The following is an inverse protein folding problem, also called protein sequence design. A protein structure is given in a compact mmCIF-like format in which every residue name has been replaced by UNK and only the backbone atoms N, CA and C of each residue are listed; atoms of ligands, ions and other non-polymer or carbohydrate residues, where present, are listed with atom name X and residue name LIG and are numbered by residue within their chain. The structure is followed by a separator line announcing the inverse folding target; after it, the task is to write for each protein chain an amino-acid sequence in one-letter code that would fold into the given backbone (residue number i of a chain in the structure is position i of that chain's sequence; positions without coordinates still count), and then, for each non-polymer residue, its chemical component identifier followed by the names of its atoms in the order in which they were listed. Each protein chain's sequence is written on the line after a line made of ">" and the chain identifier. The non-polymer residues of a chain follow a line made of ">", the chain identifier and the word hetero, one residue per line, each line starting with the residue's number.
data_IF_927229502208
#
_entry.id   IF_927229502208
#
_cell.length_a   1.000
_cell.length_b   1.000
_cell.length_c   1.000
_cell.angle_alpha   90.00
_cell.angle_beta   90.00
_cell.angle_gamma   90.00
#
_symmetry.space_group_name_H-M   'P 1'
#
loop_
_entity.id
_entity.type
_entity.pdbx_description
1 polymer ?
#
# COMPACT_ATOMS: atom_id res chain seq x y z
N UNK A 1 -41.97 50.65 54.84
CA UNK A 1 -41.39 49.56 55.13
C UNK A 1 -41.75 48.17 54.14
N UNK A 2 -43.38 48.43 53.53
CA UNK A 2 -43.71 47.15 53.01
C UNK A 2 -43.41 46.69 51.63
N UNK A 3 -43.03 47.97 50.71
CA UNK A 3 -42.26 48.15 49.64
C UNK A 3 -40.49 47.86 49.65
N UNK A 4 -39.88 47.93 50.42
CA UNK A 4 -38.53 47.49 51.00
C UNK A 4 -38.50 45.90 51.27
N UNK A 5 -39.90 45.33 52.06
CA UNK A 5 -39.47 43.75 52.13
C UNK A 5 -39.98 43.04 51.08
N UNK A 6 -40.86 43.75 50.22
CA UNK A 6 -40.77 42.69 48.69
C UNK A 6 -39.88 43.19 47.83
N UNK A 7 -39.12 44.24 47.66
CA UNK A 7 -37.95 44.28 47.16
C UNK A 7 -36.36 43.49 47.88
N UNK A 8 -36.08 43.03 48.87
CA UNK A 8 -35.75 42.33 49.36
C UNK A 8 -35.30 40.83 49.29
N UNK A 9 -37.01 40.39 49.37
CA UNK A 9 -37.58 39.27 49.51
C UNK A 9 -37.22 39.01 47.67
N UNK A 10 -37.51 39.49 46.72
CA UNK A 10 -37.17 39.37 45.48
C UNK A 10 -35.38 39.45 45.40
N UNK A 11 -35.31 39.80 46.01
CA UNK A 11 -33.65 39.94 45.80
C UNK A 11 -32.69 38.46 46.09
N UNK A 12 -33.54 38.35 47.32
CA UNK A 12 -33.09 37.35 48.07
C UNK A 12 -33.22 36.06 47.30
N UNK A 13 -34.28 35.91 46.03
CA UNK A 13 -35.03 35.02 45.21
C UNK A 13 -34.03 35.18 44.21
N UNK A 14 -33.71 36.28 43.61
CA UNK A 14 -32.75 36.38 42.70
C UNK A 14 -31.53 35.42 43.15
N UNK A 15 -31.33 35.82 44.08
CA UNK A 15 -29.61 35.96 44.00
C UNK A 15 -29.81 34.40 44.77
N UNK A 16 -30.90 33.77 45.53
CA UNK A 16 -30.73 32.26 45.49
C UNK A 16 -30.66 31.38 43.92
N UNK A 17 -31.92 31.68 43.62
CA UNK A 17 -31.77 30.85 42.49
C UNK A 17 -30.19 31.55 41.48
N UNK A 18 -29.79 32.13 41.82
CA UNK A 18 -28.33 32.67 41.12
C UNK A 18 -27.33 31.74 41.23
N UNK A 19 -26.89 31.64 42.94
CA UNK A 19 -26.21 30.45 43.69
C UNK A 19 -26.18 29.20 43.25
N UNK A 20 -27.84 28.97 43.08
CA UNK A 20 -28.09 27.32 42.90
C UNK A 20 -27.61 27.07 41.14
N UNK A 21 -27.84 27.84 40.41
CA UNK A 21 -27.89 28.21 38.75
C UNK A 21 -26.06 27.60 38.57
N UNK A 22 -25.17 28.62 39.66
CA UNK A 22 -23.72 28.85 39.99
C UNK A 22 -22.97 27.07 40.13
N UNK A 23 -23.61 26.51 41.42
CA UNK A 23 -23.53 25.01 41.64
C UNK A 23 -23.96 24.46 41.06
N UNK A 24 -24.96 24.33 40.29
CA UNK A 24 -25.41 23.17 39.44
C UNK A 24 -25.25 23.34 38.04
N UNK A 25 -24.63 24.22 37.02
CA UNK A 25 -24.11 24.60 35.86
C UNK A 25 -22.88 24.91 35.50
N UNK A 26 -22.00 24.10 36.49
CA UNK A 26 -20.57 24.35 35.99
C UNK A 26 -20.18 23.88 34.97
N UNK A 27 -20.74 23.52 34.07
CA UNK A 27 -20.38 22.65 32.90
C UNK A 27 -21.33 23.28 31.91
N UNK A 28 -22.25 24.44 31.52
CA UNK A 28 -23.07 25.02 31.19
C UNK A 28 -23.79 24.18 30.57
N UNK A 29 -24.28 22.83 30.82
CA UNK A 29 -25.59 21.75 30.22
C UNK A 29 -26.67 22.27 30.29
N UNK A 30 -27.04 22.80 31.63
CA UNK A 30 -28.49 23.42 31.58
C UNK A 30 -28.74 24.80 30.59
N UNK A 31 -27.59 25.42 30.40
CA UNK A 31 -27.69 26.97 29.70
C UNK A 31 -27.84 26.10 28.17
N UNK A 32 -26.86 24.93 27.89
CA UNK A 32 -27.30 24.21 26.64
C UNK A 32 -28.35 23.87 26.35
N UNK A 33 -28.99 22.66 26.96
CA UNK A 33 -30.31 22.80 27.31
C UNK A 33 -31.26 23.66 26.90
N UNK A 34 -31.23 24.70 27.65
CA UNK A 34 -32.46 25.83 27.01
C UNK A 34 -32.53 26.73 25.81
N UNK A 35 -30.73 26.47 25.45
CA UNK A 35 -30.48 26.90 24.15
C UNK A 35 -30.99 26.70 23.05
N UNK A 36 -30.37 25.03 23.49
CA UNK A 36 -31.06 23.95 22.31
C UNK A 36 -32.38 24.11 22.12
N UNK A 37 -33.22 23.56 22.97
CA UNK A 37 -34.68 24.14 22.90
C UNK A 37 -35.64 25.33 22.12
N UNK A 38 -34.67 26.27 22.03
CA UNK A 38 -35.20 27.58 21.47
C UNK A 38 -34.29 27.59 20.50
N UNK A 39 -33.10 26.57 19.51
CA UNK A 39 -32.95 26.69 18.32
C UNK A 39 -31.55 26.47 18.21
N UNK A 40 -30.56 27.01 19.11
CA UNK A 40 -29.41 27.05 18.76
C UNK A 40 -28.29 25.62 18.24
N UNK A 41 -28.32 25.84 16.79
CA UNK A 41 -27.18 24.13 16.75
C UNK A 41 -26.20 23.75 17.42
N UNK A 42 -25.15 25.09 18.00
CA UNK A 42 -24.34 24.83 18.57
C UNK A 42 -24.06 24.83 19.92
N UNK A 43 -25.62 24.96 20.55
CA UNK A 43 -25.89 24.26 21.95
C UNK A 43 -26.62 22.96 21.96
N UNK A 44 -27.17 22.19 21.23
CA UNK A 44 -27.48 21.17 20.83
C UNK A 44 -26.03 20.53 20.41
N UNK A 45 -25.24 20.67 19.84
CA UNK A 45 -23.92 20.33 19.07
C UNK A 45 -23.08 19.90 20.30
N UNK A 46 -22.91 20.80 21.12
CA UNK A 46 -22.77 20.28 22.49
C UNK A 46 -23.01 19.22 23.71
N UNK A 47 -24.17 19.58 23.38
CA UNK A 47 -25.00 18.77 24.69
C UNK A 47 -24.58 17.38 23.79
N UNK A 48 -25.04 16.57 22.39
CA UNK A 48 -24.39 15.81 21.64
C UNK A 48 -23.33 15.14 21.47
N UNK A 49 -21.96 15.86 22.03
CA UNK A 49 -20.75 15.76 22.47
C UNK A 49 -20.85 15.63 24.21
N UNK A 50 -21.06 15.95 24.70
CA UNK A 50 -20.90 15.97 26.33
C UNK A 50 -21.86 14.41 26.55
N UNK A 51 -22.61 13.96 25.89
CA UNK A 51 -23.67 12.76 26.23
C UNK A 51 -22.83 11.98 25.51
N UNK A 52 -21.60 12.02 24.64
CA UNK A 52 -21.01 10.99 23.59
C UNK A 52 -19.55 10.83 24.93
N UNK A 53 -18.93 12.03 25.31
CA UNK A 53 -17.83 11.55 26.18
C UNK A 53 -18.20 10.21 27.62
N UNK A 54 -16.67 9.73 28.07
CA UNK A 54 -16.84 8.09 28.54
C UNK A 54 -17.24 8.16 30.13
N UNK A 55 -17.26 9.35 30.78
CA UNK A 55 -18.00 9.55 31.98
C UNK A 55 -19.43 9.97 31.91
N UNK A 56 -20.66 10.36 30.66
CA UNK A 56 -21.53 10.47 30.24
C UNK A 56 -22.05 9.27 29.65
N UNK A 57 -21.19 8.57 28.68
CA UNK A 57 -21.74 7.78 27.64
C UNK A 57 -23.19 7.08 27.81
N UNK A 58 -24.14 8.05 27.15
CA UNK A 58 -25.43 8.19 26.64
C UNK A 58 -25.63 8.01 25.16
N UNK A 59 -25.32 7.31 24.00
CA UNK A 59 -25.51 7.19 22.98
C UNK A 59 -26.85 7.56 21.80
N UNK A 60 -27.93 7.23 22.92
CA UNK A 60 -29.44 7.61 22.66
C UNK A 60 -29.02 9.08 22.48
N UNK A 61 -29.14 9.30 23.97
CA UNK A 61 -29.42 10.98 24.03
C UNK A 61 -28.01 12.28 23.54
N UNK A 62 -26.99 11.07 23.04
CA UNK A 62 -26.01 12.19 22.31
C UNK A 62 -26.45 11.81 20.55
N UNK A 63 -27.43 10.91 20.09
CA UNK A 63 -27.90 10.99 18.48
C UNK A 63 -28.77 12.18 18.71
N UNK A 64 -29.90 12.06 19.75
CA UNK A 64 -31.26 13.25 20.27
C UNK A 64 -30.18 14.66 19.47
N UNK A 65 -30.06 14.73 20.48
CA UNK A 65 -29.18 16.25 20.39
C UNK A 65 -28.37 16.67 18.91
N UNK A 66 -27.35 15.69 18.32
CA UNK A 66 -26.87 15.80 17.19
C UNK A 66 -27.87 15.85 15.80
N UNK A 67 -29.20 15.02 15.84
CA UNK A 67 -30.37 15.26 15.08
C UNK A 67 -31.01 16.94 15.21
N UNK A 68 -31.15 17.12 16.56
CA UNK A 68 -31.86 18.54 17.02
C UNK A 68 -30.60 19.83 16.13
N UNK A 69 -29.65 19.34 16.30
CA UNK A 69 -28.20 20.15 15.91
C UNK A 69 -28.22 20.42 14.27
N UNK A 70 -28.24 18.98 13.71
CA UNK A 70 -28.70 18.94 12.14
C UNK A 70 -29.70 19.70 11.70
N UNK A 71 -31.01 19.03 12.03
CA UNK A 71 -32.18 20.25 11.94
C UNK A 71 -32.11 22.37 11.95
N UNK A 72 -31.24 22.35 12.60
CA UNK A 72 -30.64 23.76 13.01
C UNK A 72 -29.73 23.91 12.25
N UNK A 73 -29.83 23.15 11.02
CA UNK A 73 -28.21 23.13 9.98
C UNK A 73 -27.21 23.40 10.53
N UNK A 74 -26.94 22.12 11.77
CA UNK A 74 -25.16 22.14 11.98
C UNK A 74 -24.61 21.02 11.03
N UNK A 75 -23.52 21.44 10.11
CA UNK A 75 -23.18 20.43 9.50
C UNK A 75 -22.23 18.83 10.02
N UNK A 76 -21.38 19.43 10.83
CA UNK A 76 -21.25 18.79 11.93
C UNK A 76 -21.93 17.29 12.56
N UNK A 77 -23.30 18.09 13.19
CA UNK A 77 -23.98 17.27 13.51
C UNK A 77 -25.03 15.90 12.47
N UNK A 78 -25.17 16.87 11.38
CA UNK A 78 -25.62 15.78 10.25
C UNK A 78 -24.59 14.57 9.77
N UNK A 79 -23.22 15.16 10.61
CA UNK A 79 -21.98 14.24 9.94
C UNK A 79 -22.09 12.96 11.02
N UNK A 80 -22.22 13.53 12.10
CA UNK A 80 -22.66 12.70 13.74
C UNK A 80 -24.11 11.79 13.85
N UNK A 81 -24.58 12.38 12.94
CA UNK A 81 -26.19 11.53 13.20
C UNK A 81 -25.42 10.28 12.09
N UNK A 82 -25.05 10.66 10.66
CA UNK A 82 -25.34 9.77 9.54
C UNK A 82 -24.16 8.57 9.85
N UNK A 83 -23.26 9.07 10.67
CA UNK A 83 -21.99 8.17 11.12
C UNK A 83 -22.76 7.05 12.77
N UNK A 84 -23.51 7.39 13.51
CA UNK A 84 -24.12 6.95 14.47
C UNK A 84 -25.25 5.49 13.34
N UNK A 85 -26.21 6.21 12.20
CA UNK A 85 -27.34 5.37 11.58
C UNK A 85 -25.76 4.36 10.58
N UNK A 86 -24.83 4.61 10.66
CA UNK A 86 -24.17 3.52 9.68
C UNK A 86 -23.59 2.74 9.93
N UNK A 87 -23.10 3.19 11.62
CA UNK A 87 -22.27 2.03 12.63
C UNK A 87 -23.30 1.38 13.06
N UNK A 88 -24.63 1.01 13.85
CA UNK A 88 -25.31 0.78 14.41
C UNK A 88 -25.01 1.55 16.06
N UNK A 89 -24.38 2.65 15.82
CA UNK A 89 -24.48 2.89 17.82
C UNK A 89 -25.66 2.87 18.24
N UNK A 90 -26.72 3.01 18.12
CA UNK A 90 -27.74 3.06 18.40
C UNK A 90 -28.74 2.06 18.22
N UNK A 91 -28.46 1.22 18.10
CA UNK A 91 -29.19 0.09 17.47
C UNK A 91 -28.95 -0.57 16.23
N UNK A 92 -29.80 -1.31 15.25
CA UNK A 92 -29.88 -1.82 14.03
C UNK A 92 -28.91 -0.68 12.75
N UNK A 93 -28.03 -0.95 11.80
CA UNK A 93 -27.08 -0.44 11.03
C UNK A 93 -28.66 0.27 10.12
N UNK A 94 -28.80 1.93 9.82
CA UNK A 94 -29.58 2.28 8.94
C UNK A 94 -29.56 3.08 7.92
N UNK A 95 -28.59 2.20 6.94
CA UNK A 95 -28.16 3.19 5.74
C UNK A 95 -28.91 4.10 5.17
N UNK A 96 -30.31 3.73 5.26
CA UNK A 96 -30.92 4.84 4.51
C UNK A 96 -30.88 6.26 5.21
N UNK A 97 -30.93 5.85 6.53
CA UNK A 97 -31.00 7.68 7.60
C UNK A 97 -29.61 7.82 7.40
N UNK A 98 -28.38 6.94 7.29
CA UNK A 98 -26.97 7.66 6.43
C UNK A 98 -26.37 8.51 6.21
N UNK A 99 -27.54 7.90 4.88
CA UNK A 99 -27.17 8.55 3.42
C UNK A 99 -28.18 10.14 3.35
N UNK A 100 -29.12 10.40 4.15
CA UNK A 100 -30.10 11.28 4.50
C UNK A 100 -29.60 12.08 5.20
N UNK A 101 -28.68 12.17 6.57
CA UNK A 101 -27.92 12.74 7.24
C UNK A 101 -26.91 13.01 6.53
N UNK A 102 -25.79 12.43 5.84
CA UNK A 102 -24.54 12.51 5.30
C UNK A 102 -25.10 14.15 4.64
N UNK A 103 -25.99 13.57 3.57
CA UNK A 103 -27.12 14.40 2.69
C UNK A 103 -26.77 15.56 2.98
N UNK A 104 -27.73 15.69 4.00
CA UNK A 104 -27.80 17.07 4.70
C UNK A 104 -26.53 17.72 4.89
N UNK A 105 -25.28 16.89 5.85
CA UNK A 105 -23.99 17.28 5.72
C UNK A 105 -23.02 17.78 5.11
N UNK A 106 -23.44 17.28 3.42
CA UNK A 106 -22.81 18.02 2.66
C UNK A 106 -23.17 19.00 1.87
N UNK A 107 -24.94 19.19 1.86
CA UNK A 107 -25.64 20.40 1.20
C UNK A 107 -25.23 21.13 2.01
N UNK A 108 -24.82 21.47 2.97
CA UNK A 108 -24.13 22.52 4.07
C UNK A 108 -22.43 22.79 3.86
N UNK A 109 -22.26 21.76 2.75
CA UNK A 109 -20.73 21.85 2.70
C UNK A 109 -19.58 21.38 3.74
N UNK A 110 -20.04 20.34 4.22
CA UNK A 110 -19.06 19.83 4.68
C UNK A 110 -18.55 18.82 4.19
N UNK A 111 -17.34 18.91 3.69
CA UNK A 111 -16.32 17.94 3.06
C UNK A 111 -16.66 16.30 3.69
N UNK A 112 -16.49 16.44 4.96
CA UNK A 112 -16.71 14.77 5.65
C UNK A 112 -17.97 14.64 5.29
N UNK A 113 -18.77 15.14 5.26
CA UNK A 113 -20.07 14.59 4.98
C UNK A 113 -20.29 14.27 3.28
N UNK A 114 -19.83 14.85 2.45
CA UNK A 114 -19.45 14.60 0.83
C UNK A 114 -18.93 13.23 1.06
N UNK A 115 -18.00 13.04 1.50
CA UNK A 115 -16.86 12.00 0.95
C UNK A 115 -17.43 10.84 1.81
N UNK A 116 -18.49 11.41 3.12
CA UNK A 116 -19.04 9.61 3.80
C UNK A 116 -19.91 9.41 3.01
N UNK A 117 -20.90 10.18 2.45
CA UNK A 117 -22.13 10.13 1.06
C UNK A 117 -21.47 9.20 0.07
N UNK A 118 -20.37 10.03 -0.87
CA UNK A 118 -19.92 9.26 -1.99
C UNK A 118 -19.45 7.98 -1.09
N UNK A 119 -18.91 8.01 -0.24
CA UNK A 119 -18.17 6.34 0.19
C UNK A 119 -19.47 5.06 0.24
N UNK A 120 -20.56 5.42 0.73
CA UNK A 120 -22.12 4.72 0.30
C UNK A 120 -22.62 4.74 -1.11
N UNK A 121 -22.34 5.06 -1.82
CA UNK A 121 -22.40 5.26 -3.27
C UNK A 121 -21.55 4.82 -3.67
N UNK A 122 -20.48 4.39 -3.39
CA UNK A 122 -19.07 3.56 -4.53
C UNK A 122 -19.53 2.37 -3.39
N UNK A 123 -19.39 1.77 -2.83
CA UNK A 123 -20.25 0.49 -1.89
C UNK A 123 -21.22 -0.02 -2.86
N UNK A 124 -22.15 0.71 -3.82
CA UNK A 124 -23.39 0.30 -4.42
C UNK A 124 -23.48 0.64 -5.82
N UNK A 125 -22.88 -0.44 -6.35
CA UNK A 125 -21.97 -0.59 -8.08
C UNK A 125 -23.26 0.63 -8.94
N UNK A 126 -24.42 0.35 -8.76
CA UNK A 126 -25.81 0.92 -9.22
C UNK A 126 -25.31 2.87 -8.85
N UNK A 127 -24.61 3.14 -8.42
CA UNK A 127 -24.39 4.79 -7.99
C UNK A 127 -22.97 5.47 -8.17
N UNK A 128 -22.12 4.63 -8.80
CA UNK A 128 -20.69 5.16 -9.00
C UNK A 128 -20.77 6.83 -9.52
N UNK A 129 -21.87 6.99 -10.26
CA UNK A 129 -21.64 8.12 -10.67
C UNK A 129 -21.83 9.61 -9.88
N UNK A 130 -23.06 8.95 -8.87
CA UNK A 130 -22.78 10.02 -7.68
C UNK A 130 -22.50 9.87 -6.95
N UNK A 131 -21.52 8.87 -6.49
CA UNK A 131 -20.46 8.58 -5.76
C UNK A 131 -19.13 9.76 -5.86
N UNK A 132 -18.74 10.33 -7.86
CA UNK A 132 -17.58 10.69 -8.41
C UNK A 132 -18.47 12.19 -7.99
N UNK A 133 -19.55 12.58 -8.02
CA UNK A 133 -19.41 13.80 -8.30
C UNK A 133 -19.74 14.35 -6.84
N UNK A 134 -19.94 13.04 -5.31
CA UNK A 134 -19.39 13.64 -4.29
C UNK A 134 -17.66 13.60 -3.46
N UNK A 135 -17.63 12.80 -4.64
CA UNK A 135 -16.02 12.82 -4.40
C UNK A 135 -15.28 14.22 -4.88
N UNK A 136 -15.72 14.25 -6.06
CA UNK A 136 -15.58 16.13 -7.20
C UNK A 136 -15.33 17.25 -5.70
N UNK A 137 -16.98 17.04 -5.07
CA UNK A 137 -17.48 18.05 -4.13
C UNK A 137 -16.75 18.20 -3.21
N UNK A 138 -16.09 16.78 -2.13
CA UNK A 138 -15.42 16.88 -1.33
C UNK A 138 -14.01 17.34 -1.24
N UNK A 139 -13.11 17.09 -2.27
CA UNK A 139 -12.14 17.12 -3.25
C UNK A 139 -12.07 18.66 -3.19
N UNK A 140 -13.04 19.28 -3.80
CA UNK A 140 -12.90 20.94 -4.25
C UNK A 140 -12.66 21.75 -2.93
N UNK A 141 -13.40 20.86 -1.68
CA UNK A 141 -13.32 21.56 -0.51
C UNK A 141 -11.81 20.59 0.36
N UNK A 142 -10.93 20.59 -0.52
CA UNK A 142 -9.81 20.33 0.46
C UNK A 142 -9.73 18.84 0.93
N UNK A 143 -10.58 17.91 1.16
CA UNK A 143 -10.71 16.93 1.61
C UNK A 143 -9.36 15.84 0.60
N UNK A 144 -8.77 15.65 1.68
CA UNK A 144 -7.51 14.74 1.07
C UNK A 144 -7.63 13.15 0.60
N UNK A 145 -8.84 12.69 1.28
CA UNK A 145 -9.12 11.45 1.12
C UNK A 145 -9.67 11.09 -0.40
N UNK A 146 -11.16 12.23 -0.35
CA UNK A 146 -11.74 12.17 -1.62
C UNK A 146 -10.67 12.90 -2.70
N UNK A 147 -9.93 13.49 -2.72
CA UNK A 147 -8.77 13.84 -3.63
C UNK A 147 -8.22 12.69 -4.34
N UNK A 148 -7.70 12.18 -2.94
CA UNK A 148 -6.85 10.15 -3.60
C UNK A 148 -7.79 9.94 -4.12
N UNK A 149 -8.83 9.77 -4.10
CA UNK A 149 -9.95 8.60 -4.59
C UNK A 149 -10.50 9.48 -6.15
N UNK A 150 -10.96 10.72 -6.30
CA UNK A 150 -11.52 11.11 -7.32
C UNK A 150 -9.73 10.98 -8.25
N UNK A 151 -8.66 11.39 -7.61
CA UNK A 151 -7.61 11.13 -8.59
C UNK A 151 -7.55 9.77 -8.97
N UNK A 152 -7.55 9.01 -8.18
CA UNK A 152 -7.26 7.46 -8.50
C UNK A 152 -8.50 7.23 -10.09
N UNK A 153 -10.24 7.36 -9.32
CA UNK A 153 -11.07 7.49 -10.20
C UNK A 153 -10.60 7.98 -12.16
N UNK A 154 -9.75 9.07 -12.01
CA UNK A 154 -9.61 9.64 -13.21
C UNK A 154 -8.39 9.34 -13.92
N UNK A 155 -7.41 8.21 -13.00
CA UNK A 155 -6.21 7.70 -13.78
C UNK A 155 -6.54 6.72 -14.21
N UNK A 156 -7.65 5.89 -14.07
CA UNK A 156 -8.40 4.77 -14.39
C UNK A 156 -9.36 5.40 -15.62
N UNK A 157 -10.04 4.01 -16.28
CA UNK A 157 -11.04 3.77 -17.10
C UNK A 157 -11.66 3.28 -15.96
N UNK A 158 -12.80 4.21 -15.14
CA UNK A 158 -13.78 3.79 -14.16
C UNK A 158 -15.31 4.01 -14.74
N UNK A 159 -16.01 2.69 -14.60
CA UNK A 159 -17.55 3.06 -15.08
C UNK A 159 -18.09 4.56 -14.84
N UNK A 160 -18.62 4.78 -15.71
CA UNK A 160 -19.16 6.23 -15.93
C UNK A 160 -18.51 7.20 -15.33
N UNK A 161 -17.14 7.40 -15.96
CA UNK A 161 -15.88 8.22 -15.96
C UNK A 161 -14.94 7.72 -16.94
N UNK A 162 -14.45 8.78 -18.02
CA UNK A 162 -13.88 8.89 -18.60
C UNK A 162 -12.63 9.10 -18.18
N UNK A 163 -11.29 8.56 -18.52
CA UNK A 163 -10.01 8.54 -18.24
C UNK A 163 -9.97 10.09 -18.25
N UNK A 164 -9.26 11.21 -17.70
CA UNK A 164 -8.61 12.59 -17.66
C UNK A 164 -7.63 12.64 -16.64
N UNK A 165 -5.93 12.33 -17.15
CA UNK A 165 -4.95 12.67 -16.42
C UNK A 165 -4.70 14.12 -16.07
N UNK A 166 -5.56 14.92 -16.55
CA UNK A 166 -5.46 16.89 -16.06
C UNK A 166 -6.25 16.74 -14.60
N UNK A 167 -7.32 15.89 -14.86
CA UNK A 167 -7.89 16.00 -13.38
C UNK A 167 -7.57 15.33 -12.61
N UNK A 168 -6.96 13.99 -12.69
CA UNK A 168 -6.32 13.53 -11.92
C UNK A 168 -5.16 14.16 -10.91
N UNK A 169 -4.45 14.69 -11.96
CA UNK A 169 -3.12 15.59 -11.20
C UNK A 169 -3.27 16.65 -10.55
N UNK A 170 -4.51 17.32 -10.93
CA UNK A 170 -5.79 18.58 -9.73
C UNK A 170 -5.61 17.87 -9.12
N UNK A 171 -6.33 17.16 -9.08
CA UNK A 171 -6.86 16.08 -7.45
C UNK A 171 -5.87 15.78 -6.38
N UNK A 172 -4.40 14.73 -7.04
CA UNK A 172 -3.46 14.80 -6.45
C UNK A 172 -2.47 15.80 -5.82
N UNK A 173 -2.11 17.09 -6.72
CA UNK A 173 -2.18 18.21 -6.27
C UNK A 173 -2.89 18.54 -5.31
N UNK A 174 -4.14 18.98 -5.17
CA UNK A 174 -4.74 19.41 -4.13
C UNK A 174 -4.13 18.48 -2.82
N UNK A 175 -4.35 17.07 -2.61
CA UNK A 175 -4.16 16.30 -1.77
C UNK A 175 -2.89 16.36 -1.19
N UNK A 176 -2.20 16.77 -2.03
CA UNK A 176 -0.52 16.51 -1.59
C UNK A 176 -0.32 18.37 -1.22
N UNK A 177 -0.87 19.50 -2.00
CA UNK A 177 -1.00 21.07 -1.27
C UNK A 177 -1.12 20.80 0.41
N UNK A 178 -2.42 20.01 0.80
CA UNK A 178 -2.62 20.16 1.93
C UNK A 178 -1.99 18.67 2.81
N UNK A 179 -1.17 19.09 2.70
CA UNK A 179 -0.27 17.83 3.22
C UNK A 179 0.06 16.00 2.84
N UNK A 180 -1.01 15.50 2.67
CA UNK A 180 -1.61 14.23 2.02
C UNK A 180 -0.26 13.92 1.58
N UNK A 181 0.09 12.71 2.63
CA UNK A 181 1.48 11.91 1.99
C UNK A 181 1.27 10.98 0.56
N UNK A 182 -0.09 10.81 0.38
CA UNK A 182 -0.37 9.72 -0.51
C UNK A 182 -0.41 10.12 -1.45
N UNK A 183 -1.02 11.69 -1.12
CA UNK A 183 -1.16 12.24 -2.49
C UNK A 183 0.16 12.69 -3.26
N UNK A 184 0.73 13.49 -2.04
CA UNK A 184 2.59 13.77 -2.80
C UNK A 184 3.07 12.56 -2.92
N UNK A 185 2.58 11.29 -2.81
CA UNK A 185 3.03 10.35 -3.88
C UNK A 185 2.93 10.11 -4.79
N UNK A 186 1.34 10.13 -5.09
CA UNK A 186 0.84 10.12 -6.33
C UNK A 186 1.43 10.87 -7.43
N UNK A 187 1.24 12.04 -6.73
CA UNK A 187 2.12 13.51 -7.88
C UNK A 187 3.54 13.04 -8.57
N UNK A 188 4.05 12.93 -7.15
CA UNK A 188 5.41 12.48 -7.48
C UNK A 188 5.25 11.30 -8.94
N UNK A 189 4.75 10.20 -8.73
CA UNK A 189 4.21 9.30 -9.88
C UNK A 189 4.17 10.05 -11.41
N UNK A 190 2.89 10.86 -11.23
CA UNK A 190 2.71 11.86 -12.28
C UNK A 190 3.85 12.70 -12.99
N UNK A 191 4.69 13.31 -12.18
CA UNK A 191 5.78 14.20 -12.71
C UNK A 191 7.23 13.46 -13.27
N UNK A 192 6.63 11.84 -12.61
CA UNK A 192 8.30 10.58 -12.94
C UNK A 192 7.74 10.49 -14.34
N UNK A 193 6.42 10.24 -15.33
CA UNK A 193 6.00 9.81 -16.16
C UNK A 193 5.16 10.42 -17.21
N UNK A 194 5.35 11.73 -16.54
CA UNK A 194 4.49 13.03 -17.46
C UNK A 194 3.30 12.57 -17.44
N UNK A 195 2.37 12.26 -16.53
CA UNK A 195 1.10 12.01 -17.15
C UNK A 195 0.17 13.45 -16.77
N UNK A 196 -0.18 13.86 -17.92
CA UNK A 196 -1.47 14.80 -17.80
C UNK A 196 -0.36 16.36 -17.30
N UNK A 197 0.83 16.13 -16.96
CA UNK A 197 1.60 17.54 -16.52
C UNK A 197 3.09 16.82 -17.25
N UNK A 198 4.36 17.96 -17.99
CA UNK A 198 5.36 17.36 -18.46
C UNK A 198 6.04 16.78 -17.78
N UNK A 199 6.68 15.77 -17.82
CA UNK A 199 7.47 14.86 -16.96
C UNK A 199 8.96 15.99 -16.48
N UNK A 200 9.20 15.82 -15.01
CA UNK A 200 9.99 16.20 -14.60
C UNK A 200 10.72 15.26 -12.80
N UNK A 201 11.26 14.83 -13.34
CA UNK A 201 12.39 13.76 -12.49
C UNK A 201 12.65 14.39 -11.21
N UNK A 202 13.58 15.72 -11.37
CA UNK A 202 13.55 16.57 -10.60
C UNK A 202 12.51 17.10 -9.07
N UNK A 203 11.45 17.11 -9.78
CA UNK A 203 10.48 17.66 -8.75
C UNK A 203 9.58 16.18 -8.21
N UNK A 204 9.88 14.92 -9.19
CA UNK A 204 9.32 13.76 -8.37
C UNK A 204 10.18 13.63 -7.18
N UNK A 205 11.76 13.65 -7.68
CA UNK A 205 12.74 13.34 -6.70
C UNK A 205 12.51 13.32 -5.38
N UNK A 206 12.09 15.38 -5.39
CA UNK A 206 12.04 16.04 -4.08
C UNK A 206 10.71 15.35 -3.54
N UNK A 207 9.28 15.43 -4.26
CA UNK A 207 8.49 15.21 -3.01
C UNK A 207 8.53 13.28 -3.00
N UNK A 208 9.48 12.50 -3.49
CA UNK A 208 9.74 11.08 -3.21
C UNK A 208 10.15 11.46 -1.29
N UNK A 209 11.66 12.46 -1.56
CA UNK A 209 12.51 12.66 -0.14
C UNK A 209 11.29 13.36 0.84
N UNK A 210 10.50 14.49 -0.06
CA UNK A 210 9.55 15.25 1.12
C UNK A 210 8.63 13.87 1.45
N UNK A 211 8.03 13.35 1.09
CA UNK A 211 7.09 12.37 1.69
C UNK A 211 7.82 10.83 2.59
N UNK A 212 9.10 10.48 2.33
CA UNK A 212 9.75 9.55 2.46
C UNK A 212 10.14 9.99 4.19
N UNK A 213 10.61 11.13 4.35
CA UNK A 213 11.29 11.84 5.62
C UNK A 213 10.02 12.03 6.73
N UNK A 214 8.44 12.07 5.35
CA UNK A 214 7.33 11.92 6.83
C UNK A 214 7.06 10.57 6.87
N UNK A 215 7.67 9.30 6.33
CA UNK A 215 7.60 8.50 6.95
C UNK A 215 6.49 7.67 5.32
N UNK A 216 6.23 7.62 4.75
CA UNK A 216 5.99 6.92 3.62
C UNK A 216 6.98 5.99 3.18
N UNK A 217 7.01 5.05 3.49
CA UNK A 217 8.14 3.92 3.25
C UNK A 217 7.60 3.25 1.73
N UNK A 218 6.22 3.55 0.91
CA UNK A 218 6.43 3.67 -0.58
C UNK A 218 7.10 4.45 -1.32
N UNK A 219 6.89 5.75 -1.20
CA UNK A 219 8.07 6.81 -1.38
C UNK A 219 10.00 7.00 -0.92
N UNK A 220 9.99 6.49 0.18
CA UNK A 220 11.51 5.98 0.47
C UNK A 220 11.68 4.81 -0.66
N UNK A 221 10.95 3.72 -0.76
CA UNK A 221 11.41 2.84 -2.02
C UNK A 221 11.47 3.46 -3.25
N UNK A 222 10.65 4.05 -3.82
CA UNK A 222 10.30 4.43 -5.25
C UNK A 222 12.04 5.68 -5.36
N UNK A 223 12.21 6.50 -4.21
CA UNK A 223 13.63 7.52 -3.94
C UNK A 223 14.75 6.57 -3.74
N UNK A 224 14.87 5.07 -3.34
CA UNK A 224 15.73 4.05 -3.41
C UNK A 224 15.97 4.17 -4.73
N UNK A 225 14.79 3.92 -5.97
CA UNK A 225 15.12 3.67 -7.12
C UNK A 225 15.58 4.45 -7.74
N UNK A 226 15.31 5.47 -7.43
CA UNK A 226 15.95 6.90 -8.31
C UNK A 226 17.29 7.09 -8.03
N UNK A 227 18.01 7.01 -6.62
CA UNK A 227 19.48 6.89 -6.30
C UNK A 227 19.79 5.84 -6.76
N UNK A 228 19.13 4.48 -7.08
CA UNK A 228 20.13 3.22 -7.97
C UNK A 228 20.50 3.32 -9.19
N UNK A 229 19.01 4.23 -9.62
CA UNK A 229 18.85 4.43 -11.32
C UNK A 229 19.96 5.96 -11.53
N UNK A 230 20.23 6.32 -10.50
CA UNK A 230 20.30 8.59 -11.37
C UNK A 230 19.28 8.85 -12.32
N UNK A 231 17.99 8.52 -11.65
CA UNK A 231 16.82 9.13 -12.05
C UNK A 231 16.75 10.61 -11.60
N UNK A 232 16.73 11.94 -11.66
CA UNK A 232 16.40 12.62 -11.58
C UNK A 232 17.50 13.34 -10.02
N UNK A 233 17.87 12.70 -9.69
CA UNK A 233 19.33 12.84 -8.78
C UNK A 233 20.87 12.22 -9.30
N UNK A 234 21.40 12.28 -8.70
CA UNK A 234 23.14 11.71 -9.10
C UNK A 234 22.92 10.19 -8.27
N UNK A 235 23.39 9.54 -8.94
CA UNK A 235 23.30 8.04 -8.91
C UNK A 235 24.19 7.54 -7.62
N UNK A 236 23.55 6.98 -6.50
CA UNK A 236 23.96 7.09 -5.51
C UNK A 236 23.89 5.27 -4.74
N UNK A 237 24.15 4.33 -4.86
CA UNK A 237 23.90 3.03 -4.56
C UNK A 237 23.79 2.65 -2.59
N UNK A 238 24.60 3.57 -2.30
CA UNK A 238 24.72 3.76 -0.37
C UNK A 238 23.50 4.20 -0.29
N UNK A 239 23.23 5.43 -0.79
CA UNK A 239 21.25 5.78 -0.30
C UNK A 239 20.07 5.34 -0.58
N UNK A 240 20.96 4.26 -1.87
CA UNK A 240 19.26 3.16 -2.31
C UNK A 240 19.52 1.96 -1.06
N UNK A 241 20.69 1.72 -1.03
CA UNK A 241 20.44 0.55 -0.11
C UNK A 241 19.74 1.34 1.20
N UNK A 242 20.27 1.99 1.91
CA UNK A 242 19.78 2.86 3.05
C UNK A 242 18.04 3.09 2.77
N UNK A 243 17.39 3.48 1.78
CA UNK A 243 15.92 3.48 1.71
C UNK A 243 15.07 2.46 1.48
N UNK A 244 16.11 1.17 1.00
CA UNK A 244 15.52 0.19 0.50
C UNK A 244 15.32 -0.70 1.99
N UNK A 245 16.53 -0.17 2.64
CA UNK A 245 16.64 -1.10 4.06
C UNK A 245 15.62 -0.45 4.90
N UNK A 246 15.41 0.81 5.11
CA UNK A 246 14.50 1.63 5.88
C UNK A 246 13.21 0.87 5.41
N UNK A 247 12.42 1.16 4.46
CA UNK A 247 11.71 0.61 3.94
C UNK A 247 10.81 -1.05 4.22
N UNK A 248 12.07 -1.21 3.92
CA UNK A 248 11.86 -3.10 4.22
C UNK A 248 12.04 -3.46 5.36
N UNK A 249 12.27 -2.87 6.33
CA UNK A 249 12.48 -3.26 7.86
C UNK A 249 11.00 -2.45 8.59
N UNK A 250 10.32 -1.61 7.70
CA UNK A 250 8.90 -1.40 7.54
C UNK A 250 7.71 -2.40 7.11
N UNK A 251 7.83 -3.46 6.65
CA UNK A 251 6.95 -4.37 6.02
C UNK A 251 6.60 -3.32 4.66
N UNK A 252 7.60 -2.67 3.59
CA UNK A 252 7.24 -2.39 2.06
C UNK A 252 7.96 -3.65 1.47
N UNK A 253 6.87 -4.14 0.56
CA UNK A 253 7.52 -5.54 -0.02
C UNK A 253 8.60 -5.10 -1.01
N UNK A 254 8.32 -4.41 -1.92
CA UNK A 254 9.06 -3.66 -3.24
C UNK A 254 10.34 -3.43 -2.72
N UNK A 255 10.48 -2.63 -1.44
CA UNK A 255 11.43 -2.61 -1.18
C UNK A 255 12.33 -3.94 -0.30
N UNK A 256 11.83 -4.77 -0.20
CA UNK A 256 12.36 -5.81 0.67
C UNK A 256 13.00 -6.68 -1.17
N UNK A 257 11.98 -6.95 -1.73
CA UNK A 257 12.95 -7.25 -3.45
C UNK A 257 13.41 -6.35 -4.00
N UNK A 258 13.17 -5.25 -3.99
CA UNK A 258 14.77 -4.57 -4.59
C UNK A 258 16.34 -4.51 -3.96
N UNK A 259 16.01 -4.28 -2.54
CA UNK A 259 17.35 -4.62 -1.33
C UNK A 259 17.97 -6.16 -1.73
N UNK A 260 16.71 -7.65 -2.08
CA UNK A 260 17.14 -8.57 -2.39
C UNK A 260 17.90 -8.72 -4.04
N UNK A 261 17.65 -8.12 -4.56
CA UNK A 261 17.94 -8.14 -5.91
C UNK A 261 18.99 -7.03 -5.64
N UNK A 262 19.72 -6.27 -5.02
CA UNK A 262 20.88 -5.66 -5.16
C UNK A 262 21.74 -6.52 -4.05
N UNK A 263 21.36 -7.33 -3.34
CA UNK A 263 22.30 -8.14 -2.51
C UNK A 263 22.57 -9.33 -3.19
N UNK A 264 21.71 -10.05 -4.24
CA UNK A 264 21.63 -10.77 -5.39
C UNK A 264 22.56 -10.85 -6.10
N UNK A 265 22.90 -9.57 -6.63
CA UNK A 265 24.15 -8.94 -7.69
C UNK A 265 25.33 -8.27 -7.44
N UNK A 266 25.43 -8.13 -5.94
CA UNK A 266 26.26 -7.64 -5.56
C UNK A 266 26.43 -6.00 -5.90
N UNK A 267 25.09 -5.24 -5.80
CA UNK A 267 25.51 -3.90 -6.06
C UNK A 267 25.34 -2.72 -5.31
N UNK A 268 26.70 -1.92 -5.55
CA UNK A 268 27.36 -1.26 -3.71
C UNK A 268 27.02 -1.97 -2.03
N UNK A 269 27.42 -3.71 -2.41
CA UNK A 269 27.49 -4.08 -1.12
C UNK A 269 27.72 -5.76 -1.80
N UNK A 270 28.50 -6.45 -0.99
CA UNK A 270 28.83 -7.73 -0.98
C UNK A 270 27.61 -8.96 -1.15
N UNK A 271 27.97 -9.13 -2.34
CA UNK A 271 27.02 -10.68 -2.79
C UNK A 271 26.59 -11.87 -1.85
N UNK A 272 25.54 -11.98 -1.08
CA UNK A 272 25.24 -12.79 -0.29
C UNK A 272 23.30 -13.17 -0.99
N UNK A 273 24.02 -14.85 -1.27
CA UNK A 273 22.32 -15.09 -1.96
C UNK A 273 21.76 -15.77 -0.86
N UNK A 274 22.55 -15.85 0.56
CA UNK A 274 21.32 -16.12 1.38
C UNK A 274 20.83 -14.92 2.31
N UNK A 275 21.48 -14.16 2.27
CA UNK A 275 20.56 -12.79 2.64
C UNK A 275 19.49 -12.25 1.51
N UNK A 276 20.15 -12.37 0.46
CA UNK A 276 19.00 -11.93 -0.51
C UNK A 276 17.79 -12.99 -0.78
N UNK A 277 17.68 -14.78 -0.49
CA UNK A 277 16.77 -15.18 -0.21
C UNK A 277 15.97 -14.82 0.88
N UNK A 278 15.99 -14.19 1.94
CA UNK A 278 15.59 -13.84 3.47
C UNK A 278 14.84 -12.76 2.69
N UNK A 279 15.22 -11.69 2.14
CA UNK A 279 14.69 -10.70 1.52
C UNK A 279 13.60 -10.88 0.60
N UNK A 280 13.64 -12.20 -0.45
CA UNK A 280 12.59 -12.01 -1.17
C UNK A 280 11.17 -12.54 -0.17
N UNK A 281 11.75 -13.31 0.32
CA UNK A 281 11.14 -14.47 1.51
C UNK A 281 9.98 -13.51 1.81
N UNK A 282 10.79 -12.39 2.27
CA UNK A 282 10.10 -11.35 3.65
C UNK A 282 9.24 -10.41 2.49
N UNK A 283 9.46 -10.44 1.42
CA UNK A 283 8.80 -9.47 0.45
C UNK A 283 7.66 -10.38 0.02
N UNK A 284 7.30 -11.56 -0.36
CA UNK A 284 6.74 -12.64 -0.54
C UNK A 284 5.73 -13.01 0.42
N UNK A 285 6.28 -12.95 1.83
CA UNK A 285 5.24 -13.05 2.75
C UNK A 285 4.31 -11.76 3.30
N UNK A 286 5.22 -10.68 2.69
CA UNK A 286 4.39 -9.53 3.22
C UNK A 286 3.15 -9.32 1.28
N UNK A 287 2.90 -10.07 0.35
CA UNK A 287 2.13 -10.42 -0.18
C UNK A 287 2.70 -10.01 -1.58
N UNK A 288 3.43 -9.81 -2.20
CA UNK A 288 4.61 -9.48 -3.18
C UNK A 288 4.55 -10.06 -3.95
N UNK A 289 4.05 -10.41 -5.38
CA UNK A 289 4.05 -11.62 -6.33
C UNK A 289 5.32 -11.61 -6.58
N UNK A 290 5.75 -10.75 -6.86
CA UNK A 290 7.42 -10.38 -7.57
C UNK A 290 8.55 -10.64 -6.53
N UNK A 291 8.33 -10.71 -5.12
CA UNK A 291 8.84 -11.17 -4.18
C UNK A 291 8.95 -12.65 -4.18
N UNK A 292 7.75 -13.53 -4.43
CA UNK A 292 7.89 -14.79 -4.75
C UNK A 292 8.72 -15.65 -5.46
N UNK A 293 8.24 -14.70 -7.03
CA UNK A 293 8.73 -15.18 -8.00
C UNK A 293 10.41 -15.19 -8.10
N UNK A 294 11.54 -14.21 -7.50
CA UNK A 294 12.21 -13.78 -7.34
C UNK A 294 13.21 -14.98 -6.13
N UNK A 295 12.11 -14.96 -5.15
CA UNK A 295 12.49 -16.34 -3.81
C UNK A 295 12.37 -17.78 -4.98
N UNK A 296 11.46 -18.05 -5.47
CA UNK A 296 11.17 -19.02 -5.90
C UNK A 296 12.81 -19.34 -6.91
N UNK A 297 12.80 -18.17 -7.65
CA UNK A 297 13.96 -18.17 -8.83
C UNK A 297 15.29 -18.67 -8.21
N UNK A 298 15.68 -17.81 -7.28
CA UNK A 298 16.97 -18.23 -5.90
C UNK A 298 16.60 -19.19 -5.71
N UNK A 299 15.76 -20.01 -5.00
CA UNK A 299 15.75 -21.66 -4.17
C UNK A 299 16.53 -22.13 -5.59
N UNK A 300 15.79 -21.98 -7.02
CA UNK A 300 16.10 -23.10 -7.57
C UNK A 300 17.51 -22.95 -8.35
N UNK A 301 18.06 -22.09 -8.47
CA UNK A 301 19.62 -21.37 -8.77
C UNK A 301 20.34 -22.02 -7.91
N UNK A 302 20.33 -21.82 -6.04
CA UNK A 302 20.97 -22.13 -5.24
C UNK A 302 21.32 -23.50 -5.33
N UNK A 303 20.33 -24.52 -5.56
CA UNK A 303 19.99 -25.93 -5.89
C UNK A 303 20.96 -26.60 -6.81
N UNK A 304 20.46 -25.70 -7.92
CA UNK A 304 21.33 -25.69 -9.22
C UNK A 304 23.03 -25.84 -8.93
N UNK A 305 23.01 -24.93 -8.14
CA UNK A 305 24.70 -24.46 -7.89
C UNK A 305 25.84 -25.54 -7.39
N UNK A 306 24.66 -25.67 -6.22
CA UNK A 306 25.17 -26.99 -4.70
C UNK A 306 25.06 -28.04 -6.00
N UNK A 307 23.99 -28.63 -6.67
CA UNK A 307 24.55 -29.74 -7.87
C UNK A 307 25.85 -29.72 -8.24
N UNK A 308 26.22 -28.83 -9.20
CA UNK A 308 26.94 -28.41 -9.95
C UNK A 308 28.70 -28.21 -9.04
N UNK A 309 28.48 -27.84 -7.98
CA UNK A 309 29.96 -28.07 -6.93
C UNK A 309 30.07 -29.70 -6.76
N UNK A 310 28.72 -30.54 -6.30
CA UNK A 310 29.06 -31.96 -5.82
C UNK A 310 29.54 -32.15 -6.80
N UNK A 311 29.51 -32.26 -8.18
CA UNK A 311 29.77 -32.97 -9.38
C UNK A 311 31.33 -32.36 -9.46
N UNK A 312 31.59 -31.21 -9.41
CA UNK A 312 32.73 -31.03 -9.90
C UNK A 312 33.95 -31.54 -8.61
N UNK A 313 33.29 -31.50 -7.90
CA UNK A 313 33.85 -32.55 -6.36
C UNK A 313 34.38 -33.72 -6.71
N UNK A 314 33.18 -34.70 -7.04
CA UNK A 314 32.90 -35.73 -7.39
C UNK A 314 34.07 -35.89 -8.58
N UNK A 315 34.00 -35.20 -9.84
CA UNK A 315 34.97 -35.49 -10.70
C UNK A 315 36.51 -35.10 -10.46
N UNK A 316 36.75 -34.00 -9.27
CA UNK A 316 38.57 -34.16 -8.41
C UNK A 316 38.97 -35.60 -8.25
N UNK A 317 37.54 -36.06 -7.01
CA UNK A 317 38.17 -37.75 -6.53
C UNK A 317 37.58 -38.71 -6.99
N UNK A 318 37.98 -38.96 -8.22
CA UNK A 318 37.92 -39.72 -9.39
C UNK A 318 39.06 -40.45 -9.12
N UNK A 319 39.48 -41.33 -8.74
CA UNK A 319 40.86 -41.94 -8.22
C UNK A 319 41.60 -42.25 -10.06
N UNK A 320 43.16 -41.66 -10.19
CA UNK A 320 43.63 -42.52 -11.52
C UNK A 320 43.42 -43.73 -11.69
N UNK A 321 42.45 -44.80 -11.48
CA UNK A 321 42.49 -46.07 -11.19
C UNK A 321 42.18 -46.71 -12.47
N UNK A 322 41.41 -45.71 -13.67
CA UNK A 322 41.76 -46.03 -14.97
C UNK A 322 42.77 -46.17 -15.60
N UNK A 323 44.06 -45.46 -15.40
CA UNK A 323 45.07 -45.30 -15.58
C UNK A 323 46.18 -46.10 -15.09
N UNK A 324 45.86 -46.49 -14.17
CA UNK A 324 46.78 -47.07 -13.14
C UNK A 324 46.19 -49.10 -13.61
N UNK A 325 44.92 -49.37 -13.77
CA UNK A 325 44.28 -50.40 -14.25
C UNK A 325 44.97 -50.84 -15.78
N UNK A 326 44.64 -49.48 -16.45
CA UNK A 326 45.01 -49.99 -17.80
C UNK A 326 46.88 -50.10 -17.94
N UNK A 327 47.52 -49.87 -17.48
CA UNK A 327 48.51 -49.79 -16.78
C UNK A 327 49.26 -51.64 -16.66
N UNK A 328 48.18 -51.76 -15.20
CA UNK A 328 48.33 -53.29 -14.49
C UNK A 328 48.04 -54.51 -15.32
N UNK A 329 47.01 -53.92 -16.54
CA UNK A 329 46.54 -55.04 -17.13
C UNK A 329 46.86 -55.45 -18.99
N UNK A 330 48.02 -54.32 -19.04
CA UNK A 330 49.16 -54.28 -20.21
C UNK A 330 50.35 -55.33 -19.52
N UNK A 331 50.65 -54.77 -18.59
CA UNK A 331 51.68 -55.22 -17.54
C UNK A 331 51.37 -57.60 -17.74
N UNK A 332 50.09 -57.47 -17.36
CA UNK A 332 49.96 -58.59 -17.17
C UNK A 332 49.85 -59.51 -18.61
N UNK A 333 49.72 -58.59 -19.92
CA UNK A 333 49.56 -59.12 -21.30
C UNK A 333 50.36 -59.77 -21.55
N UNK A 334 51.70 -58.38 -21.47
CA UNK A 334 53.40 -58.70 -21.95
C UNK A 334 53.83 -60.16 -21.30
N UNK A 335 53.26 -60.28 -19.81
CA UNK A 335 54.31 -61.78 -19.38
C UNK A 335 53.72 -63.09 -19.61
N UNK A 336 52.39 -63.11 -20.70
CA UNK A 336 51.79 -64.68 -20.89
C UNK A 336 51.93 -64.87 -22.32
N UNK A 337 53.00 -63.81 -23.59
CA UNK A 337 53.29 -64.91 -24.56
C UNK A 337 54.97 -65.39 -24.59
N UNK A 338 55.01 -66.62 -24.45
CA UNK A 338 55.74 -67.12 -24.16
C UNK A 338 55.83 -68.07 -26.61
N UNK A 339 57.15 -68.60 -27.23
CA UNK A 339 56.68 -68.51 -28.64
C UNK A 339 57.14 -70.45 -28.51
N UNK A 340 56.24 -70.52 -29.83
CA UNK A 340 56.21 -72.11 -30.23
C UNK A 340 55.56 -71.86 -31.38
N UNK A 341 55.62 -72.38 -32.50
CA UNK A 341 56.43 -72.79 -33.68
C UNK A 341 55.96 -72.85 -34.52
N UNK A 342 56.41 -72.73 -35.75
CA UNK A 342 56.31 -73.24 -37.52
C UNK A 342 55.07 -73.87 -37.90
N UNK A 343 55.07 -73.42 -39.22
CA UNK A 343 54.59 -74.86 -40.04
C UNK A 343 53.18 -75.15 -40.26
N UNK A 344 52.30 -75.14 -41.31
CA UNK A 344 52.75 -74.86 -43.03
C UNK A 344 51.45 -75.03 -43.68
N UNK A 345 51.69 -74.54 -45.32
CA UNK A 345 51.08 -74.71 -46.36
C UNK A 345 50.00 -74.19 -46.85
N UNK A 346 50.04 -72.81 -47.55
CA UNK A 346 49.08 -72.50 -48.52
C UNK A 346 47.23 -73.60 -49.20
N UNK A 347 47.08 -73.07 -49.31
CA UNK A 347 45.83 -72.59 -50.63
C UNK A 347 45.13 -72.01 -50.90
N UNK A 348 44.95 -70.63 -51.90
CA UNK A 348 43.92 -69.37 -52.36
C UNK A 348 42.30 -70.50 -52.39
N UNK A 349 41.52 -69.26 -52.49
CA UNK A 349 40.69 -69.14 -53.58
C UNK A 349 39.88 -67.98 -53.05
N UNK A 350 39.79 -67.36 -54.77
CA UNK A 350 39.49 -65.87 -55.24
C UNK A 350 37.66 -65.64 -55.10
N UNK A 351 36.88 -65.10 -54.80
CA UNK A 351 36.03 -64.53 -55.74
C UNK A 351 34.84 -63.19 -55.04
N UNK A 352 34.97 -62.62 -56.11
CA UNK A 352 34.03 -61.23 -55.76
C UNK A 352 32.64 -61.54 -55.82
N UNK A 353 31.71 -60.04 -55.39
CA UNK A 353 31.28 -59.53 -55.66
C UNK A 353 30.45 -58.22 -55.50
N UNK A 354 31.41 -57.18 -56.22
CA UNK A 354 30.04 -56.00 -56.44
C UNK A 354 28.97 -55.68 -56.17
N UNK A 355 28.55 -54.57 -55.99
CA UNK A 355 27.35 -53.80 -56.94
C UNK A 355 26.56 -53.17 -55.28
N UNK A 356 26.00 -51.67 -55.16
CA UNK A 356 25.77 -50.48 -56.07
C UNK A 356 25.09 -49.56 -55.32
N UNK A 357 25.51 -48.51 -55.48
CA UNK A 357 24.81 -47.39 -55.73
C UNK A 357 23.87 -46.54 -54.72
N UNK A 358 24.45 -44.78 -54.88
CA UNK A 358 23.34 -44.05 -55.04
C UNK A 358 22.83 -42.85 -53.66
N UNK A 359 23.80 -41.90 -53.12
CA UNK A 359 23.64 -40.40 -53.72
C UNK A 359 21.98 -39.87 -53.60
N UNK A 360 21.11 -39.17 -52.83
CA UNK A 360 21.08 -37.82 -52.91
C UNK A 360 19.64 -36.94 -51.97
N UNK A 361 20.79 -36.50 -51.66
CA UNK A 361 20.29 -34.67 -51.73
C UNK A 361 18.81 -34.91 -50.99
N UNK A 362 18.34 -33.76 -49.93
CA UNK A 362 17.30 -32.27 -49.92
C UNK A 362 17.24 -31.39 -48.78
N UNK A 363 17.84 -30.60 -48.45
CA UNK A 363 17.50 -29.19 -47.73
C UNK A 363 17.53 -29.40 -46.35
#
# INVERSE_FOLDING_TARGET
>A
MKKIIILLFVLVLAMSGFIVYTIFDTKGILTNKIACAVGSQNACYKLGKFYLEEKNQDINKSLEYFEKSCNHANPEACNHSGYFYQTGLTGEVKMFKAKEFYKKGCDLNLPLSCNNLAYIHETSDATLTEAIKYYEKSCDQNNTFACNKIGFFYQNNTKGLDKNLSKSFNAYKISCDNEDLTGCNNLAIFYQNGLGVDQNLSIAANLYLKTCDAGNFTSCNNLGFFFQKGIGVEQNLENAIKLYDFSCSNNESFACSNLGFMVQNGLGLEQDLNLALKLYKKSCDLGNQNGCDMFNELVILIEKIKENIAKSQYQKTQPKDDEQKAIESKQIELKHKKPADKNSSLKSKDEKDNKNKKSKDKK
#
